data_IF_162439007913
#
_entry.id   IF_162439007913
#
_cell.length_a   1.000
_cell.length_b   1.000
_cell.length_c   1.000
_cell.angle_alpha   90.00
_cell.angle_beta   90.00
_cell.angle_gamma   90.00
#
_symmetry.space_group_name_H-M   'P 1'
#
loop_
_entity.id
_entity.type
_entity.pdbx_description
1 polymer ?
#
# COMPACT_ATOMS: atom_id res chain seq x y z
N UNK A 1 15.12 -23.86 7.70
CA UNK A 1 15.49 -22.66 6.86
C UNK A 1 16.13 -21.91 8.02
N UNK A 2 17.29 -21.29 7.81
CA UNK A 2 17.89 -20.69 8.79
C UNK A 2 17.58 -18.92 8.66
N UNK A 3 18.06 -18.27 9.85
CA UNK A 3 17.80 -16.96 10.24
C UNK A 3 17.59 -16.27 8.61
N UNK A 4 18.77 -16.26 8.32
CA UNK A 4 19.15 -15.45 7.10
C UNK A 4 18.55 -16.11 6.14
N UNK A 5 18.61 -17.25 5.73
CA UNK A 5 17.27 -17.24 4.59
C UNK A 5 15.61 -17.07 4.75
N UNK A 6 15.58 -17.50 6.12
CA UNK A 6 14.11 -16.60 6.44
C UNK A 6 14.07 -15.21 6.48
N UNK A 7 14.84 -14.66 6.89
CA UNK A 7 15.14 -12.98 6.45
C UNK A 7 15.07 -12.74 4.83
N UNK A 8 15.79 -13.08 4.44
CA UNK A 8 15.93 -12.84 2.43
C UNK A 8 13.88 -13.39 2.05
N UNK A 9 13.69 -14.63 2.36
CA UNK A 9 12.45 -14.77 2.17
C UNK A 9 11.34 -14.03 2.78
N UNK A 10 10.95 -13.41 3.85
CA UNK A 10 10.15 -12.37 4.30
C UNK A 10 10.53 -11.06 3.47
N UNK A 11 11.87 -10.50 3.38
CA UNK A 11 12.18 -9.36 2.37
C UNK A 11 11.48 -9.49 1.25
N UNK A 12 12.04 -10.61 0.41
CA UNK A 12 11.19 -10.62 -1.14
C UNK A 12 9.62 -10.50 -1.18
N UNK A 13 9.14 -11.85 0.23
CA UNK A 13 7.49 -11.38 0.50
C UNK A 13 7.11 -10.50 0.43
N UNK A 14 7.96 -9.67 1.39
CA UNK A 14 6.93 -7.82 1.44
C UNK A 14 7.20 -7.05 0.37
N UNK A 15 8.31 -7.05 -0.50
CA UNK A 15 8.51 -6.51 -1.76
C UNK A 15 7.95 -6.88 -2.84
N UNK A 16 7.23 -8.27 -2.64
CA UNK A 16 6.28 -8.38 -3.87
C UNK A 16 5.07 -7.89 -3.66
N UNK A 17 4.30 -8.31 -2.06
CA UNK A 17 3.33 -7.60 -1.87
C UNK A 17 3.68 -6.01 -2.10
N UNK A 18 4.52 -5.25 -1.58
CA UNK A 18 4.29 -3.72 -2.21
C UNK A 18 4.51 -3.55 -3.29
N UNK A 19 5.93 -4.10 -4.09
CA UNK A 19 6.03 -2.99 -5.13
C UNK A 19 5.37 -3.79 -6.57
N UNK A 20 4.70 -4.79 -5.91
CA UNK A 20 4.20 -5.79 -7.15
C UNK A 20 2.68 -5.89 -7.26
N UNK A 21 1.98 -5.77 -6.08
CA UNK A 21 0.63 -5.83 -5.58
C UNK A 21 0.23 -4.38 -5.21
N UNK A 22 0.61 -3.86 -4.19
CA UNK A 22 0.25 -2.40 -3.55
C UNK A 22 0.01 -1.44 -4.96
N UNK A 23 1.56 -0.83 -5.15
CA UNK A 23 1.84 0.07 -5.64
C UNK A 23 0.72 0.38 -7.06
N UNK A 24 1.05 -1.02 -7.96
CA UNK A 24 0.04 -0.87 -9.15
C UNK A 24 -1.04 -0.49 -8.92
N UNK A 25 -1.73 -1.13 -7.66
CA UNK A 25 -3.56 -1.12 -7.51
C UNK A 25 -3.68 -0.12 -7.33
N UNK A 26 -2.64 1.22 -6.30
CA UNK A 26 -2.57 2.04 -5.29
C UNK A 26 -2.96 3.15 -6.81
N UNK A 27 -1.47 2.90 -7.53
CA UNK A 27 -1.52 3.51 -8.82
C UNK A 27 -2.85 3.67 -9.63
N UNK A 28 -3.41 2.66 -10.35
CA UNK A 28 -4.47 2.80 -10.71
C UNK A 28 -5.58 3.29 -10.18
N UNK A 29 -5.92 3.59 -8.79
CA UNK A 29 -7.21 4.17 -7.57
C UNK A 29 -6.81 5.28 -8.00
N UNK A 30 -5.45 6.18 -7.62
CA UNK A 30 -5.64 7.34 -7.87
C UNK A 30 -5.53 7.84 -9.14
N UNK A 31 -4.84 7.12 -10.06
CA UNK A 31 -5.34 7.70 -11.60
C UNK A 31 -6.32 8.20 -11.80
N UNK A 32 -7.46 6.71 -11.66
CA UNK A 32 -8.56 6.85 -12.23
C UNK A 32 -9.62 7.34 -11.25
N UNK A 33 -9.70 7.39 -9.93
CA UNK A 33 -10.25 8.42 -9.23
C UNK A 33 -10.14 9.90 -9.18
N UNK A 34 -8.77 10.40 -9.53
CA UNK A 34 -8.70 11.42 -9.85
C UNK A 34 -8.85 11.91 -11.35
N UNK A 35 -9.20 11.35 -12.26
CA UNK A 35 -10.06 11.51 -13.14
C UNK A 35 -11.62 11.72 -13.64
N UNK A 36 -12.19 10.93 -12.88
CA UNK A 36 -13.44 10.86 -12.21
C UNK A 36 -13.43 11.89 -11.93
N UNK A 37 -13.14 12.22 -10.61
CA UNK A 37 -12.85 13.61 -10.15
C UNK A 37 -12.89 14.64 -10.85
N UNK A 38 -12.00 14.97 -11.77
CA UNK A 38 -11.72 16.03 -12.94
C UNK A 38 -13.19 16.34 -13.77
N UNK A 39 -13.56 15.04 -14.37
CA UNK A 39 -14.36 14.89 -15.77
C UNK A 39 -15.71 14.41 -15.28
N UNK A 40 -16.23 14.49 -14.19
CA UNK A 40 -17.54 13.71 -13.51
C UNK A 40 -18.56 12.95 -15.17
N UNK A 41 -19.05 14.54 -15.37
CA UNK A 41 -19.91 13.78 -16.74
C UNK A 41 -20.00 12.99 -17.72
N UNK A 42 -18.26 13.54 -18.32
CA UNK A 42 -17.93 12.55 -19.29
C UNK A 42 -17.29 11.30 -18.81
N UNK A 43 -16.68 11.33 -17.86
CA UNK A 43 -16.03 10.09 -17.23
C UNK A 43 -17.81 9.05 -17.12
N UNK A 44 -18.72 9.87 -16.17
CA UNK A 44 -20.02 8.84 -16.47
C UNK A 44 -20.73 8.13 -17.61
N UNK A 45 -20.69 9.45 -18.70
CA UNK A 45 -21.12 9.09 -19.78
C UNK A 45 -20.13 8.34 -20.66
N UNK A 46 -19.23 7.84 -20.67
CA UNK A 46 -18.17 6.91 -21.81
C UNK A 46 -17.21 6.18 -21.02
N UNK A 47 -16.90 6.14 -19.76
CA UNK A 47 -16.24 5.26 -18.83
C UNK A 47 -17.06 4.76 -17.36
N UNK A 48 -18.59 5.30 -17.17
CA UNK A 48 -18.96 4.97 -16.21
C UNK A 48 -18.79 3.37 -15.95
N UNK A 49 -18.19 2.54 -16.26
CA UNK A 49 -17.78 0.80 -15.76
C UNK A 49 -16.96 1.48 -15.17
N UNK A 50 -15.98 2.11 -15.24
CA UNK A 50 -14.54 2.49 -14.16
C UNK A 50 -15.38 2.75 -12.73
N UNK A 51 -16.20 3.41 -12.67
CA UNK A 51 -16.39 4.08 -11.27
C UNK A 51 -16.49 2.54 -10.27
N UNK A 52 -16.81 1.45 -10.85
CA UNK A 52 -16.29 0.36 -10.08
C UNK A 52 -15.34 -0.28 -9.86
N UNK A 53 -14.83 -0.13 -10.94
CA UNK A 53 -13.15 -0.66 -10.82
C UNK A 53 -12.49 0.25 -9.54
N UNK A 54 -13.04 1.55 -9.78
CA UNK A 54 -12.43 2.38 -8.69
C UNK A 54 -12.76 1.98 -7.08
N UNK A 55 -14.18 1.76 -7.14
CA UNK A 55 -14.50 0.95 -5.78
C UNK A 55 -13.58 -0.16 -4.94
N UNK A 56 -13.43 -1.02 -6.09
CA UNK A 56 -12.63 -2.49 -6.11
C UNK A 56 -11.53 -1.86 -5.71
N UNK A 57 -11.09 -1.57 -6.34
CA UNK A 57 -9.40 -1.13 -6.13
C UNK A 57 -9.14 0.09 -4.65
N UNK A 58 -9.80 0.50 -4.44
CA UNK A 58 -10.07 1.05 -3.21
C UNK A 58 -10.18 0.03 -2.09
N UNK A 59 -11.06 -1.10 -2.29
CA UNK A 59 -11.15 -2.08 -1.15
C UNK A 59 -9.88 -3.00 -0.95
N UNK A 60 -9.62 -3.10 -1.96
CA UNK A 60 -8.25 -4.11 -2.06
C UNK A 60 -7.33 -3.61 -1.56
N UNK A 61 -7.21 -2.28 -1.87
CA UNK A 61 -5.93 -1.49 -2.10
C UNK A 61 -5.86 -1.56 0.07
N UNK A 62 -7.40 -1.16 0.88
CA UNK A 62 -7.54 -0.73 1.98
C UNK A 62 -6.84 -2.10 2.85
N UNK A 63 -7.31 -3.18 2.25
CA UNK A 63 -7.27 -5.04 2.44
C UNK A 63 -5.92 -5.29 2.40
N UNK A 64 -5.14 -4.84 1.44
CA UNK A 64 -3.15 -5.04 1.24
C UNK A 64 -2.87 -4.76 2.47
N UNK A 65 -3.11 -3.19 2.65
CA UNK A 65 -2.65 -2.58 3.82
C UNK A 65 -3.20 -2.79 5.27
N UNK A 66 -4.22 -3.13 5.35
CA UNK A 66 -4.57 -3.63 6.50
C UNK A 66 -3.94 -4.95 6.89
N UNK A 67 -3.80 -6.13 5.68
CA UNK A 67 -2.99 -7.03 6.24
C UNK A 67 -1.07 -6.53 6.15
N UNK A 68 -0.56 -6.19 5.94
CA UNK A 68 0.48 -5.37 5.86
C UNK A 68 1.00 -4.73 7.47
N UNK A 69 -0.70 -4.43 7.78
CA UNK A 69 -0.37 -3.94 9.07
C UNK A 69 -1.02 -4.69 10.19
N UNK A 70 -1.19 -6.06 10.42
CA UNK A 70 -2.16 -6.12 11.65
C UNK A 70 -0.59 -7.23 12.47
N UNK A 71 -0.22 -6.07 13.37
CA UNK A 71 0.33 -6.62 14.33
C UNK A 71 -0.02 -7.52 15.25
N UNK A 72 -1.44 -7.99 15.18
CA UNK A 72 -2.23 -8.65 16.67
C UNK A 72 -1.95 -9.96 15.88
N UNK A 73 -2.98 -10.05 14.57
CA UNK A 73 -3.63 -11.69 14.00
C UNK A 73 -2.33 -12.10 13.07
N UNK A 74 -1.43 -11.91 13.01
CA UNK A 74 -0.58 -12.37 11.17
C UNK A 74 0.75 -12.18 11.84
N UNK A 75 1.96 -13.13 11.94
CA UNK A 75 3.15 -12.99 11.92
C UNK A 75 3.83 -12.66 10.85
N UNK A 76 2.71 -11.97 9.24
CA UNK A 76 3.42 -11.44 8.37
C UNK A 76 3.03 -10.22 8.19
N UNK A 77 3.28 -9.24 8.94
CA UNK A 77 3.35 -7.83 8.71
C UNK A 77 4.73 -7.35 8.85
N UNK A 78 4.87 -5.77 8.46
CA UNK A 78 5.72 -5.32 8.35
C UNK A 78 6.31 -4.71 9.75
N UNK A 79 5.40 -5.10 10.77
CA UNK A 79 6.16 -4.73 12.24
C UNK A 79 6.65 -5.65 12.57
N UNK A 80 6.18 -7.26 12.40
CA UNK A 80 6.96 -8.16 12.95
C UNK A 80 7.95 -8.14 12.15
N UNK A 81 8.60 -8.09 10.70
CA UNK A 81 9.44 -7.96 9.49
C UNK A 81 10.38 -7.15 10.87
N UNK A 82 10.07 -5.90 11.08
CA UNK A 82 11.49 -5.11 12.20
C UNK A 82 11.54 -6.17 13.25
N UNK A 83 10.36 -6.35 13.71
CA UNK A 83 10.91 -7.39 15.19
C UNK A 83 11.66 -8.29 14.79
N UNK A 84 11.50 -9.03 14.11
CA UNK A 84 12.58 -10.39 13.27
C UNK A 84 13.86 -10.09 12.99
N UNK A 85 14.26 -8.70 11.91
CA UNK A 85 14.85 -7.65 11.60
C UNK A 85 15.96 -7.65 13.08
N UNK A 86 15.51 -6.96 14.25
CA UNK A 86 16.34 -6.23 15.31
C UNK A 86 16.49 -7.31 16.01
N UNK A 87 15.81 -8.72 16.51
CA UNK A 87 16.16 -9.62 17.46
C UNK A 87 17.32 -10.85 16.85
N UNK A 88 17.08 -10.27 15.34
CA UNK A 88 18.43 -11.25 14.76
C UNK A 88 19.44 -10.39 14.06
N UNK A 89 19.72 -9.14 14.42
CA UNK A 89 20.76 -8.25 13.65
C UNK A 89 21.83 -8.41 13.49
N UNK A 90 22.24 -9.24 14.49
CA UNK A 90 23.67 -9.81 14.86
C UNK A 90 24.38 -11.04 13.60
N UNK A 91 22.76 -11.73 13.76
CA UNK A 91 22.70 -13.13 13.08
C UNK A 91 22.87 -12.86 11.20
N UNK A 92 21.87 -11.86 10.94
CA UNK A 92 21.34 -11.85 9.65
C UNK A 92 22.79 -10.98 9.20
N UNK A 93 23.59 -11.39 8.25
CA UNK A 93 25.03 -10.54 6.89
C UNK A 93 24.26 -9.56 6.47
N UNK A 94 24.20 -8.60 6.62
CA UNK A 94 24.57 -7.25 5.57
C UNK A 94 25.56 -6.80 5.38
N UNK A 95 26.01 -6.43 3.84
CA UNK A 95 27.36 -5.86 3.91
C UNK A 95 28.27 -5.02 4.12
N UNK A 96 27.47 -4.90 5.28
CA UNK A 96 28.39 -3.75 6.04
C UNK A 96 28.31 -3.89 7.45
N UNK A 97 28.33 -5.24 7.71
CA UNK A 97 27.89 -6.51 8.50
C UNK A 97 27.04 -7.02 9.30
N UNK A 98 26.23 -6.03 10.07
CA UNK A 98 25.15 -6.35 11.00
C UNK A 98 23.72 -4.96 10.56
N UNK A 99 22.84 -5.97 10.74
CA UNK A 99 21.77 -4.29 11.02
C UNK A 99 21.89 -3.15 12.20
N UNK A 100 22.11 -1.98 11.43
CA UNK A 100 21.84 -0.81 12.11
C UNK A 100 21.08 -0.70 13.34
N UNK A 101 20.97 -0.58 14.74
CA UNK A 101 20.33 -0.54 15.59
C UNK A 101 19.42 0.65 15.33
N UNK A 102 19.85 2.03 14.74
CA UNK A 102 19.66 3.37 14.48
C UNK A 102 19.00 3.36 13.06
N UNK A 103 19.16 2.15 12.28
CA UNK A 103 17.85 2.05 11.14
C UNK A 103 16.86 1.74 11.58
N UNK A 104 16.74 0.03 12.56
CA UNK A 104 15.67 -0.07 13.23
C UNK A 104 15.09 0.77 13.82
N UNK A 105 15.81 1.76 14.70
CA UNK A 105 14.70 2.78 14.93
C UNK A 105 14.10 3.87 14.64
N UNK A 106 14.81 4.41 13.54
CA UNK A 106 14.48 4.76 12.64
C UNK A 106 13.08 4.55 11.80
N UNK A 107 12.93 2.81 11.69
CA UNK A 107 12.03 2.65 10.89
C UNK A 107 10.62 2.61 11.61
N UNK A 108 10.85 2.38 13.36
CA UNK A 108 9.80 2.73 14.34
C UNK A 108 9.45 3.46 13.97
N UNK A 109 10.30 4.74 14.10
CA UNK A 109 9.52 5.78 14.08
C UNK A 109 8.45 6.45 12.69
N UNK A 110 9.54 5.84 11.96
CA UNK A 110 8.58 6.06 10.60
C UNK A 110 7.08 5.19 10.66
N UNK A 111 6.69 4.06 11.26
CA UNK A 111 5.86 3.58 11.59
C UNK A 111 5.30 4.17 12.43
N UNK A 112 5.45 4.99 13.59
CA UNK A 112 4.90 5.52 14.68
C UNK A 112 3.98 6.72 13.73
N UNK A 113 4.87 7.64 13.26
CA UNK A 113 4.60 8.92 12.82
C UNK A 113 3.10 8.55 11.68
N UNK A 114 2.92 7.41 11.20
CA UNK A 114 1.99 7.12 10.41
C UNK A 114 0.91 6.34 11.32
N UNK A 115 0.59 6.15 12.94
CA UNK A 115 -0.13 5.41 13.78
C UNK A 115 -1.52 6.04 13.20
N UNK A 116 -1.73 6.71 13.34
CA UNK A 116 -3.14 7.76 12.96
C UNK A 116 -3.81 7.10 12.12
N UNK A 117 -3.32 6.88 10.60
CA UNK A 117 -3.22 6.24 9.65
C UNK A 117 -3.93 5.09 9.60
N UNK A 118 -2.96 4.12 10.32
CA UNK A 118 -2.52 2.74 10.52
C UNK A 118 -3.83 2.25 11.09
N UNK A 119 -4.38 2.98 12.19
CA UNK A 119 -5.26 2.99 13.27
C UNK A 119 -7.00 3.46 12.29
N UNK A 120 -6.63 3.63 11.40
CA UNK A 120 -8.36 4.05 10.69
C UNK A 120 -8.22 3.18 9.60
N UNK A 121 -7.62 2.64 9.23
CA UNK A 121 -7.23 1.62 7.88
C UNK A 121 -7.93 0.47 8.63
N UNK A 122 -6.77 -0.63 9.56
CA UNK A 122 -7.21 -1.32 10.87
C UNK A 122 -8.61 -1.35 11.05
N UNK A 123 -9.52 -0.22 11.51
CA UNK A 123 -10.62 -0.11 11.84
C UNK A 123 -11.49 -0.32 10.69
N UNK A 124 -11.69 0.52 10.04
CA UNK A 124 -11.91 0.29 8.65
C UNK A 124 -12.29 -1.21 8.13
N UNK A 125 -11.28 -2.34 8.30
CA UNK A 125 -11.18 -3.08 7.80
C UNK A 125 -12.03 -3.81 8.65
N UNK A 126 -11.97 -3.62 10.39
CA UNK A 126 -12.78 -4.70 11.20
C UNK A 126 -14.37 -4.25 11.02
N UNK A 127 -14.30 -3.05 10.98
CA UNK A 127 -15.62 -2.67 11.10
C UNK A 127 -16.70 -3.09 9.89
N UNK A 128 -16.09 -2.70 8.66
CA UNK A 128 -16.47 -2.89 7.56
C UNK A 128 -16.73 -4.06 6.49
N UNK A 129 -15.41 -4.52 6.24
CA UNK A 129 -14.93 -5.07 5.77
C UNK A 129 -14.98 -6.83 5.94
N UNK A 130 -14.16 -7.72 7.36
CA UNK A 130 -14.51 -8.23 8.49
C UNK A 130 -15.53 -8.64 8.64
N UNK A 131 -16.13 -7.44 9.40
CA UNK A 131 -17.45 -7.45 10.49
C UNK A 131 -18.56 -6.33 9.55
N UNK A 132 -19.82 -6.83 9.08
CA UNK A 132 -20.90 -6.67 8.71
C UNK A 132 -21.67 -5.35 10.03
N UNK A 133 -20.78 -5.16 10.56
CA UNK A 133 -20.99 -4.15 11.80
C UNK A 133 -22.66 -3.21 11.38
N UNK A 134 -23.64 -3.51 12.28
CA UNK A 134 -24.67 -2.59 12.29
C UNK A 134 -24.61 -1.35 12.12
N UNK A 135 -23.73 -0.77 12.86
CA UNK A 135 -23.59 0.92 12.53
C UNK A 135 -23.38 1.36 10.83
N UNK A 136 -22.09 0.60 10.38
CA UNK A 136 -21.64 0.94 8.77
C UNK A 136 -22.78 0.51 8.22
N UNK A 137 -22.84 -0.96 8.62
CA UNK A 137 -23.96 -1.73 7.17
C UNK A 137 -25.21 -0.85 6.71
N UNK A 138 -25.82 0.07 7.41
CA UNK A 138 -26.85 0.72 6.97
C UNK A 138 -26.67 2.32 6.90
N UNK A 139 -25.41 2.91 7.47
CA UNK A 139 -25.05 4.04 6.79
C UNK A 139 -23.37 3.65 6.57
N UNK A 140 -22.78 3.83 5.07
CA UNK A 140 -21.84 3.59 4.67
C UNK A 140 -20.68 4.82 4.44
N UNK A 141 -21.27 5.91 4.11
CA UNK A 141 -20.63 7.38 4.55
C UNK A 141 -20.11 7.59 5.75
N UNK A 142 -21.03 6.99 7.08
CA UNK A 142 -20.57 7.25 8.48
C UNK A 142 -19.12 6.64 8.43
N UNK A 143 -19.04 5.66 7.75
CA UNK A 143 -17.28 5.01 7.51
C UNK A 143 -16.28 5.98 7.28
N UNK A 144 -16.69 6.75 6.43
CA UNK A 144 -15.68 7.55 5.71
C UNK A 144 -15.69 8.93 6.17
N UNK A 145 -16.68 9.14 7.64
CA UNK A 145 -16.81 10.51 9.02
C UNK A 145 -15.92 9.92 9.55
N UNK A 146 -16.19 8.84 10.23
CA UNK A 146 -15.66 8.68 11.78
C UNK A 146 -14.39 7.94 11.52
N UNK A 147 -13.42 7.62 10.33
CA UNK A 147 -12.95 6.52 10.15
C UNK A 147 -11.97 7.17 8.40
N UNK A 148 -11.51 8.99 8.23
CA UNK A 148 -11.36 9.34 7.02
C UNK A 148 -9.75 8.56 7.02
N UNK A 149 -9.77 8.10 5.73
CA UNK A 149 -8.58 7.88 4.87
C UNK A 149 -8.24 8.26 3.16
N UNK A 150 -7.57 9.39 3.36
CA UNK A 150 -7.59 9.68 2.24
C UNK A 150 -7.12 8.87 0.88
N UNK A 151 -6.79 9.46 0.25
CA UNK A 151 -5.65 8.22 -1.07
C UNK A 151 -4.33 8.87 -0.77
N UNK A 152 -3.67 9.90 -0.53
CA UNK A 152 -2.78 10.55 -0.05
C UNK A 152 -2.15 9.55 1.40
N UNK A 153 -3.16 9.64 2.37
CA UNK A 153 -2.32 8.68 3.46
C UNK A 153 -1.84 7.36 3.13
N UNK A 154 -2.85 6.80 1.76
CA UNK A 154 -2.45 5.27 1.29
C UNK A 154 -1.15 5.66 0.53
N UNK A 155 -0.48 6.62 0.08
CA UNK A 155 0.29 7.16 -0.50
C UNK A 155 1.25 7.37 0.23
N UNK A 156 1.23 7.97 1.38
CA UNK A 156 2.43 8.23 2.07
C UNK A 156 2.77 6.65 2.90
N UNK A 157 1.72 6.19 3.34
CA UNK A 157 1.92 4.83 3.73
C UNK A 157 2.80 4.01 3.04
N UNK A 158 2.25 3.76 1.83
CA UNK A 158 2.77 2.94 0.69
C UNK A 158 4.38 3.50 0.55
N UNK A 159 4.62 4.65 0.88
CA UNK A 159 5.89 4.97 0.33
C UNK A 159 6.98 4.94 1.62
N UNK A 160 6.48 4.83 2.80
CA UNK A 160 6.69 4.53 4.01
C UNK A 160 7.43 2.75 4.22
N UNK A 161 6.47 2.01 3.63
CA UNK A 161 7.17 0.54 3.09
C UNK A 161 7.83 0.46 2.43
N UNK A 162 7.87 0.86 1.37
CA UNK A 162 9.09 1.26 0.54
C UNK A 162 10.23 1.47 0.50
N UNK A 163 10.47 2.61 1.89
CA UNK A 163 11.27 3.00 2.13
C UNK A 163 12.17 2.22 3.34
N UNK A 164 11.10 1.27 4.14
CA UNK A 164 11.79 0.28 4.99
C UNK A 164 12.14 -0.92 4.20
N UNK A 165 11.60 -1.27 2.96
CA UNK A 165 11.93 -2.65 2.41
C UNK A 165 13.28 -2.31 1.72
N UNK A 166 13.69 -1.03 0.88
CA UNK A 166 14.35 -0.73 0.13
C UNK A 166 15.97 -0.82 1.10
N UNK A 167 15.64 -0.18 2.36
CA UNK A 167 17.13 0.06 3.35
C UNK A 167 17.91 -1.44 2.94
N UNK A 168 16.52 -2.41 3.73
CA UNK A 168 16.93 -3.86 3.87
C UNK A 168 17.44 -4.60 2.81
N UNK A 169 16.50 -4.26 1.23
CA UNK A 169 17.29 -4.69 0.07
C UNK A 169 18.68 -4.30 -0.45
N UNK A 170 19.01 -3.03 -0.01
CA UNK A 170 20.51 -2.06 0.18
C UNK A 170 21.54 -2.59 1.20
N UNK A 171 20.72 -3.22 2.08
CA UNK A 171 21.79 -3.77 3.45
C UNK A 171 22.16 -5.20 2.49
N UNK A 172 21.61 -5.32 1.93
CA UNK A 172 21.99 -7.54 1.92
C UNK A 172 21.97 -7.46 0.26
N UNK A 173 21.58 -6.47 -0.74
CA UNK A 173 22.48 -6.96 -2.42
C UNK A 173 22.84 -5.78 -2.99
N UNK A 174 22.95 -4.34 -2.59
CA UNK A 174 23.39 -3.57 -3.53
C UNK A 174 22.45 -3.11 -4.20
N UNK A 175 21.45 -3.41 -4.49
CA UNK A 175 20.59 -3.00 -4.94
C UNK A 175 19.04 -2.79 -4.21
N UNK A 176 18.24 -1.58 -4.81
CA UNK A 176 16.92 -1.39 -4.03
C UNK A 176 15.84 -1.95 -5.51
N UNK A 177 14.71 -1.92 -5.15
CA UNK A 177 13.87 -2.18 -6.27
C UNK A 177 13.42 -0.78 -6.88
N UNK A 178 12.85 -0.48 -7.67
CA UNK A 178 12.46 0.94 -8.29
C UNK A 178 11.15 0.89 -8.80
N UNK A 179 10.50 1.91 -8.01
CA UNK A 179 8.76 1.93 -8.26
C UNK A 179 8.19 2.28 -9.43
N UNK A 180 7.41 1.52 -9.99
CA UNK A 180 7.14 1.86 -11.73
C UNK A 180 5.52 1.99 -11.65
N UNK A 181 5.05 2.80 -10.61
CA UNK A 181 3.76 3.46 -10.36
C UNK A 181 3.50 4.33 -11.54
N UNK A 182 4.62 5.53 -12.07
CA UNK A 182 4.41 6.26 -13.38
C UNK A 182 3.74 5.51 -14.53
N UNK A 183 4.13 4.10 -14.84
CA UNK A 183 3.57 3.63 -15.93
C UNK A 183 1.82 3.55 -15.82
N UNK A 184 1.54 3.14 -14.73
CA UNK A 184 0.70 3.20 -14.71
C UNK A 184 -0.44 4.34 -14.42
N UNK A 185 0.09 5.39 -14.23
CA UNK A 185 -0.59 6.80 -14.30
C UNK A 185 -0.70 6.94 -15.80
N UNK A 186 0.78 6.97 -16.76
CA UNK A 186 0.61 6.55 -17.96
C UNK A 186 -0.51 5.95 -19.15
N UNK A 187 -0.87 4.79 -18.27
CA UNK A 187 -1.16 3.66 -18.92
C UNK A 187 -3.14 4.31 -18.83
N UNK A 188 -3.37 4.52 -17.70
CA UNK A 188 -4.93 5.25 -17.57
C UNK A 188 -5.04 6.45 -18.12
N UNK A 189 -4.30 7.73 -17.48
CA UNK A 189 -4.30 8.59 -19.47
C UNK A 189 -4.62 8.09 -20.29
N UNK A 190 -3.35 7.18 -21.20
CA UNK A 190 -3.74 7.22 -22.09
C UNK A 190 -4.99 5.89 -22.62
N UNK A 191 -5.77 5.52 -21.96
CA UNK A 191 -6.83 4.84 -21.94
C UNK A 191 -7.95 5.57 -22.07
N UNK A 192 -8.11 6.46 -20.94
CA UNK A 192 -9.32 7.00 -20.26
C UNK A 192 -9.42 8.15 -22.13
N UNK A 193 -8.32 8.82 -22.34
CA UNK A 193 -8.34 9.63 -23.40
C UNK A 193 -8.47 8.89 -24.63
N UNK A 194 -8.44 7.79 -24.96
CA UNK A 194 -9.16 7.00 -25.93
C UNK A 194 -10.50 6.46 -25.72
N UNK A 195 -10.75 6.26 -25.04
CA UNK A 195 -12.48 6.41 -24.31
C UNK A 195 -13.50 7.57 -24.21
N UNK A 196 -13.30 8.76 -23.84
CA UNK A 196 -13.45 9.97 -23.01
C UNK A 196 -13.19 10.69 -24.45
N UNK A 197 -12.50 11.02 -25.56
CA UNK A 197 -12.34 11.47 -26.34
C UNK A 197 -11.70 10.88 -27.66
N UNK A 198 -12.40 10.00 -28.57
CA UNK A 198 -12.38 9.12 -29.81
C UNK A 198 -11.89 9.81 -30.54
N UNK A 199 -12.17 11.48 -31.00
CA UNK A 199 -12.24 12.29 -32.07
C UNK A 199 -11.11 12.79 -31.93
N UNK A 200 -9.89 13.09 -30.75
CA UNK A 200 -8.47 13.13 -30.88
C UNK A 200 -7.48 11.85 -31.61
N UNK A 201 -8.38 10.83 -32.02
CA UNK A 201 -7.70 9.67 -32.62
C UNK A 201 -7.98 9.28 -33.96
N UNK A 202 -8.54 10.38 -34.65
CA UNK A 202 -9.19 10.07 -35.72
C UNK A 202 -7.89 10.75 -37.06
#
# INVERSE_FOLDING_TARGET
MDVQEMYESLLNGFQQIVFDDLVPKLALYHSLNKKYQENNDVFIDKAGIFAYVIQSLEVDTLLIMAKLLDGKRSDRNIIKFIDFSESNRLTIKWKDGSIPTEQIKKQRELIAENQATIERITVRRDKFLAHSDKKYFLNREKLDEDYPVSIEDLINLTRCFQKILSEHSFGLKNGGRVSYEDFFYIAVDNLLNKIMYPQHFK
#
